data_IF_789232543027
#
_entry.id   IF_789232543027
#
_cell.length_a   1.000
_cell.length_b   1.000
_cell.length_c   1.000
_cell.angle_alpha   90.00
_cell.angle_beta   90.00
_cell.angle_gamma   90.00
#
_symmetry.space_group_name_H-M   'P 1'
#
loop_
_entity.id
_entity.type
_entity.pdbx_description
1 polymer ?
#
# COMPACT_ATOMS: atom_id res chain seq x y z
N UNK A 1 0.44 -30.25 30.65
CA UNK A 1 1.84 -29.26 30.38
C UNK A 1 1.77 -28.46 31.35
N UNK A 2 2.90 -28.56 31.91
CA UNK A 2 2.94 -27.30 33.26
C UNK A 2 4.21 -26.18 33.14
N UNK A 3 4.06 -25.14 32.58
CA UNK A 3 5.43 -23.96 32.51
C UNK A 3 5.40 -23.50 34.34
N UNK A 4 6.92 -23.86 34.49
CA UNK A 4 7.30 -23.57 35.81
C UNK A 4 7.71 -22.06 35.76
N UNK A 5 7.75 -21.26 36.82
CA UNK A 5 7.95 -20.13 37.07
C UNK A 5 9.35 -19.90 37.50
N UNK A 6 9.48 -18.39 37.64
CA UNK A 6 10.75 -18.32 37.43
C UNK A 6 11.64 -17.41 36.27
N UNK A 7 11.56 -16.08 37.13
CA UNK A 7 12.56 -15.65 38.01
C UNK A 7 12.46 -13.62 38.12
N UNK A 8 12.67 -13.48 39.26
CA UNK A 8 12.77 -11.35 39.59
C UNK A 8 14.61 -11.47 39.17
N UNK A 9 14.44 -10.71 38.43
CA UNK A 9 15.84 -10.13 38.27
C UNK A 9 15.30 -8.75 38.33
N UNK A 10 15.68 -7.48 39.49
CA UNK A 10 15.74 -6.34 39.29
C UNK A 10 16.76 -5.64 38.19
N UNK A 11 16.63 -4.51 37.61
CA UNK A 11 17.43 -3.87 37.44
C UNK A 11 17.66 -2.30 37.35
N UNK A 12 17.69 -1.79 38.45
CA UNK A 12 17.85 -0.23 38.48
C UNK A 12 19.01 0.08 37.91
N UNK A 13 19.02 0.92 37.19
CA UNK A 13 19.93 2.20 36.35
C UNK A 13 18.93 3.55 36.69
N UNK A 14 18.83 4.31 37.56
CA UNK A 14 18.81 5.35 37.57
C UNK A 14 19.58 6.24 37.03
N UNK A 15 19.27 7.49 36.11
CA UNK A 15 20.41 8.15 35.31
C UNK A 15 19.97 9.05 34.31
N UNK A 16 19.95 10.28 35.43
CA UNK A 16 19.56 11.57 34.76
C UNK A 16 19.65 11.62 33.57
N UNK A 17 18.24 11.80 32.99
CA UNK A 17 18.77 13.04 31.37
C UNK A 17 17.77 13.49 31.50
N UNK A 18 18.18 14.88 31.93
CA UNK A 18 18.26 16.23 31.63
C UNK A 18 16.05 16.88 31.27
N UNK A 19 15.98 17.13 31.79
CA UNK A 19 14.54 18.36 31.67
C UNK A 19 14.87 19.13 31.01
N UNK A 20 14.74 19.02 29.81
CA UNK A 20 14.61 20.04 28.82
C UNK A 20 13.34 19.96 27.64
N UNK A 21 12.32 19.96 28.53
CA UNK A 21 11.29 19.47 27.75
C UNK A 21 9.42 20.19 28.23
N UNK A 22 9.11 21.11 28.73
CA UNK A 22 8.04 21.13 29.38
C UNK A 22 7.63 22.50 29.79
N UNK A 23 7.16 23.04 28.10
CA UNK A 23 6.24 24.29 27.90
C UNK A 23 5.63 24.38 26.67
N UNK A 24 5.78 22.99 26.03
CA UNK A 24 4.85 22.38 24.93
C UNK A 24 3.12 22.84 25.59
N UNK A 25 2.31 23.39 25.20
CA UNK A 25 1.16 23.52 25.97
C UNK A 25 0.30 22.62 25.18
N UNK A 26 -0.22 21.65 26.74
CA UNK A 26 -0.51 20.64 26.63
C UNK A 26 -1.98 20.39 25.65
N UNK A 27 -2.09 21.22 25.84
CA UNK A 27 -3.79 21.70 24.88
C UNK A 27 -3.83 21.57 23.13
N UNK A 28 -2.49 21.78 22.54
CA UNK A 28 -2.20 21.37 21.51
C UNK A 28 -1.58 20.13 21.17
N UNK A 29 -1.41 19.15 21.74
CA UNK A 29 -1.21 17.81 21.46
C UNK A 29 -2.68 17.16 21.73
N UNK A 30 -3.01 17.40 22.91
CA UNK A 30 -4.28 17.11 23.44
C UNK A 30 -5.76 17.19 21.92
N UNK A 31 -5.54 18.71 20.96
CA UNK A 31 -6.20 18.89 20.23
C UNK A 31 -5.72 18.56 18.80
N UNK A 32 -4.77 17.95 18.67
CA UNK A 32 -3.91 17.00 17.47
C UNK A 32 -4.87 15.52 17.73
N UNK A 33 -4.78 15.12 18.84
CA UNK A 33 -4.99 13.84 19.45
C UNK A 33 -6.27 13.49 19.43
N UNK A 34 -7.12 14.49 19.94
CA UNK A 34 -8.64 14.52 19.02
C UNK A 34 -9.03 14.50 17.41
N UNK A 35 -8.32 15.15 16.96
CA UNK A 35 -8.56 14.47 15.30
C UNK A 35 -8.60 13.42 15.32
N UNK A 36 -9.30 12.71 15.98
CA UNK A 36 -9.63 10.86 16.04
C UNK A 36 -10.38 10.91 14.68
N UNK A 37 -10.61 11.55 13.29
CA UNK A 37 -11.08 11.06 12.22
C UNK A 37 -10.57 9.75 11.94
N UNK A 38 -11.57 8.90 12.19
CA UNK A 38 -11.34 7.47 12.26
C UNK A 38 -10.18 7.25 11.25
N UNK A 39 -9.74 5.65 11.80
CA UNK A 39 -9.01 4.96 11.60
C UNK A 39 -8.84 4.44 9.66
N UNK A 40 -9.95 4.44 9.67
CA UNK A 40 -10.11 4.11 7.73
C UNK A 40 -9.86 5.37 6.89
N UNK A 41 -9.93 6.93 7.77
CA UNK A 41 -9.21 7.77 6.53
C UNK A 41 -7.93 7.82 6.61
N UNK A 42 -7.31 7.62 7.51
CA UNK A 42 -6.03 7.63 7.63
C UNK A 42 -5.06 6.35 6.84
N UNK A 43 -6.04 5.00 7.04
CA UNK A 43 -5.65 3.85 6.45
C UNK A 43 -5.87 4.39 4.59
N UNK A 44 -6.87 4.75 4.28
CA UNK A 44 -7.96 5.28 2.95
C UNK A 44 -6.65 6.21 2.39
N UNK A 45 -5.74 7.04 2.92
CA UNK A 45 -4.68 8.37 2.27
C UNK A 45 -4.25 7.66 2.32
N UNK A 46 -3.29 6.92 2.62
CA UNK A 46 -2.17 5.73 3.10
C UNK A 46 -2.21 5.33 1.50
N UNK A 47 -3.23 4.31 1.64
CA UNK A 47 -3.69 3.62 0.32
C UNK A 47 -3.77 4.21 -0.84
N UNK A 48 -4.24 5.32 -0.95
CA UNK A 48 -4.42 6.15 -2.24
C UNK A 48 -3.25 6.66 -2.57
N UNK A 49 -2.52 7.32 -1.71
CA UNK A 49 -1.10 7.43 -1.29
C UNK A 49 0.11 6.95 -2.23
N UNK A 50 -0.39 5.49 -1.54
CA UNK A 50 0.85 4.76 -2.30
C UNK A 50 0.66 3.92 -3.56
N UNK A 51 -0.72 3.83 -3.56
CA UNK A 51 -1.32 2.65 -4.32
C UNK A 51 -1.81 3.81 -5.93
N UNK A 52 -2.66 4.95 -5.38
CA UNK A 52 -2.73 5.44 -6.41
C UNK A 52 -1.23 6.86 -7.25
N UNK A 53 -0.85 6.89 -6.38
CA UNK A 53 0.59 8.33 -6.75
C UNK A 53 1.78 7.11 -7.52
N UNK A 54 2.04 6.17 -6.87
CA UNK A 54 3.04 5.73 -7.44
C UNK A 54 2.82 5.11 -8.33
N UNK A 55 2.21 4.38 -9.02
CA UNK A 55 1.36 4.52 -10.59
C UNK A 55 1.61 5.61 -11.40
N UNK A 56 0.76 6.86 -11.25
CA UNK A 56 0.45 7.89 -11.68
C UNK A 56 2.19 8.40 -12.38
N UNK A 57 2.51 8.28 -10.79
CA UNK A 57 4.42 8.92 -10.72
C UNK A 57 4.92 8.08 -11.96
N UNK A 58 5.17 6.67 -12.18
CA UNK A 58 5.32 5.83 -13.15
C UNK A 58 4.58 5.95 -14.42
N UNK A 59 3.62 6.77 -14.72
CA UNK A 59 2.75 7.47 -16.02
C UNK A 59 3.61 8.19 -16.45
N UNK A 60 3.53 9.12 -15.61
CA UNK A 60 4.54 10.46 -15.49
C UNK A 60 6.14 10.81 -15.76
N UNK A 61 6.64 9.93 -15.48
CA UNK A 61 8.13 9.30 -16.10
C UNK A 61 8.63 9.57 -17.11
N UNK A 62 8.08 8.77 -18.37
CA UNK A 62 8.44 8.34 -19.24
C UNK A 62 7.75 10.37 -20.30
N UNK A 63 7.02 10.43 -19.93
CA UNK A 63 6.35 11.45 -20.39
C UNK A 63 7.57 13.03 -19.78
N UNK A 64 7.55 13.03 -18.69
CA UNK A 64 8.69 13.97 -18.04
C UNK A 64 9.92 13.75 -18.74
N UNK A 65 10.49 12.50 -19.25
CA UNK A 65 11.58 12.17 -19.72
C UNK A 65 11.55 12.36 -21.06
N UNK A 66 10.59 12.02 -21.82
CA UNK A 66 10.48 12.89 -22.97
C UNK A 66 10.74 14.20 -23.34
N UNK A 67 10.13 14.84 -22.29
CA UNK A 67 10.59 16.61 -22.26
C UNK A 67 12.12 16.86 -22.12
N UNK A 68 12.40 16.19 -21.32
CA UNK A 68 14.25 16.70 -20.99
C UNK A 68 15.32 15.75 -22.01
N UNK A 69 15.01 14.73 -22.67
CA UNK A 69 15.95 13.63 -23.13
C UNK A 69 15.07 13.34 -24.47
N UNK A 70 14.87 14.25 -25.84
CA UNK A 70 14.64 14.04 -26.64
C UNK A 70 15.05 13.18 -28.13
N UNK A 71 16.49 13.05 -27.35
CA UNK A 71 17.53 12.54 -28.42
C UNK A 71 17.83 11.01 -28.18
N UNK A 72 17.32 10.40 -26.97
CA UNK A 72 17.21 8.57 -27.13
C UNK A 72 16.65 7.73 -26.58
N UNK A 73 15.37 7.70 -27.87
CA UNK A 73 14.35 6.70 -27.46
C UNK A 73 14.80 5.59 -26.97
N UNK A 74 15.78 4.55 -26.92
CA UNK A 74 15.91 3.59 -26.08
C UNK A 74 15.47 3.16 -24.53
N UNK A 75 15.86 4.32 -24.15
CA UNK A 75 16.02 4.99 -22.99
C UNK A 75 14.47 5.13 -22.00
N UNK A 76 13.71 5.69 -23.46
CA UNK A 76 12.62 5.55 -22.50
C UNK A 76 11.83 4.02 -22.67
N UNK A 77 12.57 3.46 -23.24
CA UNK A 77 11.38 1.91 -24.15
C UNK A 77 12.14 1.41 -22.78
N UNK A 78 13.32 1.16 -22.60
CA UNK A 78 14.16 0.69 -21.23
C UNK A 78 13.81 1.08 -19.64
N UNK A 79 12.92 2.11 -19.80
CA UNK A 79 12.41 2.72 -18.66
C UNK A 79 11.17 2.23 -18.44
N UNK A 80 10.19 2.45 -19.69
CA UNK A 80 9.10 1.72 -19.62
C UNK A 80 8.97 0.12 -18.89
N UNK A 81 9.90 -0.47 -19.42
CA UNK A 81 9.89 -1.83 -18.80
C UNK A 81 10.23 -2.40 -17.56
N UNK A 82 10.95 -1.40 -17.39
CA UNK A 82 12.06 -1.15 -15.68
C UNK A 82 11.15 -1.08 -14.61
N UNK A 83 10.57 0.06 -14.61
CA UNK A 83 9.49 0.61 -13.59
C UNK A 83 8.03 -0.32 -13.60
N UNK A 84 7.42 -0.73 -14.71
CA UNK A 84 6.51 -1.94 -13.96
C UNK A 84 6.86 -2.78 -13.48
N UNK A 85 7.68 -3.64 -13.84
CA UNK A 85 8.32 -4.79 -13.08
C UNK A 85 9.01 -4.29 -11.79
N UNK A 86 9.56 -3.65 -11.37
CA UNK A 86 10.13 -2.78 -10.05
C UNK A 86 8.64 -2.37 -8.88
N UNK A 87 7.74 -1.92 -10.08
CA UNK A 87 6.60 -1.83 -8.73
C UNK A 87 5.58 -2.86 -8.87
N UNK A 88 5.77 -3.45 -9.39
CA UNK A 88 5.05 -5.00 -9.46
C UNK A 88 5.74 -5.34 -8.49
N UNK A 89 6.82 -6.02 -8.07
CA UNK A 89 7.25 -6.29 -6.85
C UNK A 89 7.44 -5.51 -5.42
N UNK A 90 7.27 -4.21 -5.75
CA UNK A 90 7.31 -3.50 -4.41
C UNK A 90 5.65 -3.44 -4.49
N UNK A 91 4.55 -3.47 -4.97
CA UNK A 91 3.65 -4.07 -4.37
C UNK A 91 3.00 -4.98 -3.55
N UNK A 92 3.63 -6.24 -4.63
CA UNK A 92 3.55 -7.42 -4.00
C UNK A 92 4.17 -7.73 -2.53
N UNK A 93 5.28 -7.34 -2.37
CA UNK A 93 5.92 -7.40 -1.06
C UNK A 93 4.90 -6.14 0.08
N UNK A 94 4.44 -5.27 -0.28
CA UNK A 94 4.24 -4.62 0.62
C UNK A 94 2.83 -5.31 0.72
N UNK A 95 2.08 -5.77 0.00
CA UNK A 95 0.64 -6.08 0.23
C UNK A 95 0.71 -7.75 1.28
N UNK A 96 1.90 -8.64 0.27
CA UNK A 96 2.23 -9.73 1.10
C UNK A 96 2.37 -9.73 2.58
N UNK A 97 3.05 -8.27 3.28
CA UNK A 97 3.54 -7.59 4.27
C UNK A 97 2.08 -7.21 5.12
N UNK A 98 1.55 -6.76 4.44
CA UNK A 98 -0.14 -6.28 5.03
C UNK A 98 -1.01 -7.36 5.69
N UNK A 99 -0.93 -8.42 4.43
CA UNK A 99 -1.90 -9.34 4.80
C UNK A 99 -1.13 -10.19 6.14
N UNK A 100 0.24 -10.15 5.66
CA UNK A 100 1.13 -11.24 7.40
C UNK A 100 0.54 -10.49 8.78
N UNK A 101 0.57 -9.45 8.96
CA UNK A 101 0.53 -8.40 10.18
C UNK A 101 -1.27 -8.68 10.81
N UNK A 102 -2.12 -8.78 9.19
CA UNK A 102 -3.45 -8.82 10.21
C UNK A 102 -4.16 -9.90 10.67
N UNK A 103 -4.61 -10.41 11.45
CA UNK A 103 -4.74 -11.20 12.23
C UNK A 103 -6.21 -11.48 12.12
N UNK A 104 -6.46 -11.73 10.46
CA UNK A 104 -7.60 -12.01 10.07
C UNK A 104 -8.02 -13.53 10.25
N UNK A 105 -9.36 -14.17 9.83
CA UNK A 105 -9.17 -15.94 9.94
C UNK A 105 -8.76 -16.06 8.41
N UNK A 106 -8.10 -17.37 8.64
CA UNK A 106 -7.67 -18.21 7.32
C UNK A 106 -8.19 -17.89 6.09
N UNK A 107 -9.26 -18.43 6.03
CA UNK A 107 -10.56 -18.19 4.78
C UNK A 107 -10.36 -16.57 4.34
N UNK A 108 -10.93 -15.75 5.34
CA UNK A 108 -10.21 -13.81 4.47
C UNK A 108 -9.09 -13.68 4.02
N UNK A 109 -8.22 -14.39 5.21
CA UNK A 109 -6.63 -14.03 4.38
C UNK A 109 -6.74 -14.69 3.13
N UNK A 110 -7.04 -15.83 2.88
CA UNK A 110 -6.70 -16.59 1.25
C UNK A 110 -7.62 -15.41 0.49
N UNK A 111 -8.88 -14.82 0.62
CA UNK A 111 -9.64 -13.54 -0.25
C UNK A 111 -8.76 -12.79 -0.60
N UNK A 112 -8.42 -12.12 0.54
CA UNK A 112 -7.14 -11.17 0.53
C UNK A 112 -6.13 -11.78 -0.38
N UNK A 113 -5.31 -12.91 -0.39
CA UNK A 113 -4.09 -12.89 -1.04
C UNK A 113 -4.67 -13.19 -2.54
N UNK A 114 -5.80 -13.67 -2.77
CA UNK A 114 -6.21 -13.97 -4.26
C UNK A 114 -6.96 -12.50 -4.69
N UNK A 115 -7.48 -12.02 -3.81
CA UNK A 115 -7.65 -10.56 -4.63
C UNK A 115 -6.60 -9.35 -4.77
N UNK A 116 -5.21 -9.58 -3.97
CA UNK A 116 -3.88 -8.68 -3.86
C UNK A 116 -3.16 -9.54 -5.64
N UNK A 117 -3.69 -11.01 -5.77
CA UNK A 117 -3.18 -11.54 -6.95
C UNK A 117 -3.93 -11.12 -8.40
N UNK A 118 -5.39 -10.53 -7.96
CA UNK A 118 -5.95 -10.51 -9.22
C UNK A 118 -5.78 -9.15 -9.55
N UNK A 119 -5.29 -7.89 -8.25
CA UNK A 119 -5.53 -6.68 -8.83
C UNK A 119 -3.65 -6.69 -9.40
N UNK A 120 -3.16 -7.10 -8.99
CA UNK A 120 -1.77 -6.89 -9.81
C UNK A 120 -1.46 -7.95 -10.89
N UNK A 121 -1.98 -8.65 -10.98
CA UNK A 121 -2.62 -9.21 -12.62
C UNK A 121 -3.46 -8.40 -13.55
N UNK A 122 -4.31 -7.49 -13.22
CA UNK A 122 -5.19 -6.54 -13.89
C UNK A 122 -3.89 -5.24 -13.90
N UNK A 123 -3.30 -4.64 -12.82
CA UNK A 123 -2.37 -3.57 -12.75
C UNK A 123 -1.35 -3.98 -14.19
N UNK A 124 -0.78 -4.99 -14.03
CA UNK A 124 0.19 -5.54 -15.27
C UNK A 124 -0.07 -5.69 -16.32
N UNK A 125 -1.61 -5.66 -16.49
CA UNK A 125 -1.99 -5.97 -18.01
C UNK A 125 -2.33 -4.23 -18.78
N UNK A 126 -2.69 -3.11 -17.40
CA UNK A 126 -3.12 -1.69 -17.60
C UNK A 126 -1.25 -1.19 -17.98
N UNK A 127 -0.12 -1.84 -17.47
CA UNK A 127 0.99 -1.27 -17.84
C UNK A 127 1.74 -1.72 -18.91
N UNK A 128 0.89 -3.00 -19.42
CA UNK A 128 1.27 -3.61 -20.99
C UNK A 128 0.70 -2.59 -22.08
N UNK A 129 -0.25 -2.22 -21.62
CA UNK A 129 -1.33 -1.75 -22.77
C UNK A 129 -0.43 0.02 -22.67
N UNK A 130 0.10 0.31 -21.47
CA UNK A 130 0.57 1.70 -21.89
C UNK A 130 1.48 1.76 -22.36
N UNK A 131 3.21 0.64 -22.24
CA UNK A 131 3.94 0.39 -22.80
C UNK A 131 3.71 0.26 -23.93
N UNK A 132 2.35 -0.26 -25.12
CA UNK A 132 1.91 -0.81 -26.23
C UNK A 132 1.73 0.91 -26.84
N UNK A 133 0.86 1.51 -25.75
CA UNK A 133 0.49 2.99 -26.60
C UNK A 133 1.65 4.03 -26.76
N UNK A 134 2.82 3.69 -26.11
CA UNK A 134 4.36 4.26 -26.48
C UNK A 134 4.86 3.91 -27.69
N UNK A 135 4.66 2.77 -28.60
CA UNK A 135 5.08 2.42 -29.34
C UNK A 135 4.42 2.37 -30.68
N UNK A 136 2.83 1.99 -30.17
CA UNK A 136 1.92 2.38 -31.22
C UNK A 136 1.95 3.91 -32.43
N UNK A 137 1.47 4.47 -33.58
CA UNK A 137 1.23 6.03 -34.06
C UNK A 137 0.06 6.74 -33.06
N UNK A 138 0.54 8.00 -33.48
CA UNK A 138 -0.59 8.59 -32.98
C UNK A 138 -1.73 8.42 -33.18
N UNK A 139 -3.22 8.58 -32.40
CA UNK A 139 -4.33 8.19 -33.30
C UNK A 139 -4.57 6.08 -33.00
N UNK A 140 -4.00 5.83 -32.63
CA UNK A 140 -4.30 4.26 -32.34
C UNK A 140 -5.27 3.94 -31.04
N UNK A 141 -5.17 4.70 -30.34
CA UNK A 141 -6.21 5.10 -28.88
C UNK A 141 -7.39 5.62 -29.24
N UNK A 142 -8.17 4.90 -29.63
CA UNK A 142 -9.79 5.74 -29.39
C UNK A 142 -10.54 6.04 -28.03
N UNK A 143 -11.34 6.67 -27.86
CA UNK A 143 -12.04 7.51 -27.05
C UNK A 143 -13.02 6.40 -25.66
N UNK A 144 -12.96 5.29 -26.79
CA UNK A 144 -13.37 3.86 -26.14
C UNK A 144 -13.07 2.85 -25.65
N UNK A 145 -11.55 3.42 -25.95
CA UNK A 145 -10.37 2.06 -25.10
C UNK A 145 -9.82 2.91 -23.67
N UNK A 146 -9.93 4.14 -23.87
CA UNK A 146 -9.78 5.56 -22.75
C UNK A 146 -10.43 4.88 -21.42
N UNK A 147 -12.16 5.07 -22.51
CA UNK A 147 -13.29 4.76 -21.51
C UNK A 147 -13.04 3.02 -20.79
N UNK A 148 -12.51 2.10 -21.48
CA UNK A 148 -12.29 0.42 -20.89
C UNK A 148 -11.30 0.47 -20.10
N UNK A 149 -10.31 1.29 -20.31
CA UNK A 149 -9.22 1.47 -19.18
C UNK A 149 -9.75 2.08 -18.40
N UNK A 150 -10.34 2.98 -17.61
CA UNK A 150 -11.16 3.58 -16.83
C UNK A 150 -11.84 2.69 -15.79
N UNK A 151 -12.80 1.64 -16.68
CA UNK A 151 -13.45 0.91 -16.19
C UNK A 151 -12.79 -0.44 -15.48
N UNK A 152 -11.50 -0.70 -16.18
CA UNK A 152 -10.18 -1.74 -15.72
C UNK A 152 -9.87 -1.24 -14.30
N UNK A 153 -9.17 -0.13 -13.97
CA UNK A 153 -8.61 0.84 -13.30
C UNK A 153 -9.68 1.13 -11.81
N UNK A 154 -11.07 1.08 -11.95
CA UNK A 154 -11.88 1.09 -11.04
C UNK A 154 -11.77 0.05 -10.61
N UNK A 155 -11.84 -1.07 -11.69
CA UNK A 155 -12.00 -2.71 -11.08
C UNK A 155 -11.14 -3.06 -10.38
N UNK A 156 -9.67 -2.39 -10.61
CA UNK A 156 -8.79 -3.03 -9.80
C UNK A 156 -8.36 -2.32 -8.74
N UNK A 157 -8.76 -1.16 -8.58
CA UNK A 157 -8.87 -0.09 -7.12
C UNK A 157 -9.99 -0.60 -6.37
N UNK A 158 -11.17 -1.26 -6.68
CA UNK A 158 -12.09 -1.87 -6.06
C UNK A 158 -11.27 -3.42 -5.40
N UNK A 159 -10.60 -4.12 -6.08
CA UNK A 159 -10.34 -5.00 -5.60
C UNK A 159 -9.00 -4.93 -4.76
N UNK A 160 -8.22 -4.07 -4.83
CA UNK A 160 -7.57 -3.38 -3.90
C UNK A 160 -7.72 -2.89 -2.50
N UNK A 161 -8.65 -1.96 -2.97
CA UNK A 161 -9.33 -1.59 -1.70
C UNK A 161 -10.01 -3.16 -0.51
N UNK A 162 -10.98 -3.81 -0.91
CA UNK A 162 -10.96 -5.22 -0.44
C UNK A 162 -9.69 -5.99 -0.17
N UNK A 163 -8.65 -6.36 -0.51
CA UNK A 163 -7.46 -7.03 -0.23
C UNK A 163 -7.17 -6.46 0.98
N UNK A 164 -6.93 -4.97 0.57
CA UNK A 164 -6.57 -4.21 2.22
C UNK A 164 -6.69 -3.14 3.34
N UNK A 165 -8.71 -4.31 3.21
CA UNK A 165 -9.38 -3.92 4.38
C UNK A 165 -8.94 -4.15 5.70
N UNK A 166 -8.56 -3.48 6.50
CA UNK A 166 -8.19 -3.45 7.70
C UNK A 166 -9.80 -4.01 8.71
N UNK A 167 -9.39 -5.28 8.72
CA UNK A 167 -10.84 -5.90 9.77
C UNK A 167 -10.68 -5.71 10.72
N UNK A 168 -12.32 -4.74 11.47
CA UNK A 168 -12.61 -4.76 12.10
C UNK A 168 -12.91 -5.52 13.53
N UNK A 169 -11.62 -4.99 14.08
CA UNK A 169 -11.27 -5.83 15.40
C UNK A 169 -11.62 -5.52 16.13
N UNK A 170 -13.25 -5.41 16.17
CA UNK A 170 -13.96 -5.45 17.88
C UNK A 170 -14.71 -6.57 18.11
N UNK A 171 -13.74 -7.74 17.49
CA UNK A 171 -15.04 -8.43 18.29
C UNK A 171 -13.90 -9.26 19.48
N UNK A 172 -14.45 -8.59 20.58
CA UNK A 172 -13.45 -9.51 22.08
C UNK A 172 -13.33 -11.07 21.21
N UNK A 173 -11.88 -11.07 21.69
CA UNK A 173 -11.78 -12.86 21.77
C UNK A 173 -12.46 -13.72 23.20
N UNK A 174 -13.42 -14.31 23.09
CA UNK A 174 -13.56 -15.11 24.07
C UNK A 174 -12.26 -15.96 24.65
N UNK A 175 -12.39 -15.59 25.91
CA UNK A 175 -10.89 -16.05 26.58
C UNK A 175 -9.98 -17.52 26.26
N UNK A 176 -11.24 -18.33 25.67
CA UNK A 176 -10.62 -19.53 25.95
C UNK A 176 -10.06 -20.28 24.72
N UNK A 177 -9.72 -19.48 23.70
CA UNK A 177 -9.05 -20.22 22.20
C UNK A 177 -7.29 -19.79 22.29
N UNK A 178 -7.00 -19.67 23.39
CA UNK A 178 -5.17 -20.04 23.44
C UNK A 178 -4.75 -21.11 23.47
N UNK A 179 -5.37 -22.25 23.66
CA UNK A 179 -4.81 -23.68 24.51
C UNK A 179 -4.77 -24.54 23.04
N UNK A 180 -4.21 -24.41 21.82
CA UNK A 180 -4.65 -25.45 20.99
C UNK A 180 -2.67 -24.98 20.45
#
# INVERSE_FOLDING_TARGET
>A
MTCPGGGLAASARMGDQLTVRRDLPETLTTAMERSHRHPLMTWLIRFLGWDGLVPAAIWLLPFAVRLLVPKVPLLIEVMAVILPIVAFFLRFKVGVWHISINRCGRIVRSGQFVALCCAILVLALVDAVIILTNVMPEGALTRSDLVFLGYIYVFYLSCMIFALYPGLTNSPKPPHEYCE
#
